data_IF_141040620618
#
_entry.id   IF_141040620618
#
_cell.length_a   1.000
_cell.length_b   1.000
_cell.length_c   1.000
_cell.angle_alpha   90.00
_cell.angle_beta   90.00
_cell.angle_gamma   90.00
#
_symmetry.space_group_name_H-M   'P 1'
#
loop_
_entity.id
_entity.type
_entity.pdbx_description
1 polymer ?
#
# COMPACT_ATOMS: atom_id res chain seq x y z
N UNK A 1 28.45 20.61 5.91
CA UNK A 1 27.96 20.17 4.83
C UNK A 1 27.86 18.19 5.38
N UNK A 2 26.82 18.03 5.41
CA UNK A 2 26.30 16.70 5.71
C UNK A 2 24.37 16.47 4.95
N UNK A 3 24.91 16.11 3.41
CA UNK A 3 23.91 16.21 2.80
C UNK A 3 22.97 15.21 3.20
N UNK A 4 21.53 15.26 4.12
CA UNK A 4 20.72 14.95 3.99
C UNK A 4 20.35 14.04 2.94
N UNK A 5 20.30 12.47 3.33
CA UNK A 5 19.77 11.67 2.55
C UNK A 5 18.39 11.83 1.99
N UNK A 6 17.98 12.25 0.41
CA UNK A 6 16.94 12.57 -0.15
C UNK A 6 17.97 11.40 -1.24
N UNK A 7 17.19 10.25 -1.08
CA UNK A 7 17.30 9.33 -1.64
C UNK A 7 16.41 9.23 -2.84
N UNK A 8 15.34 10.16 -3.11
CA UNK A 8 14.46 10.51 -4.29
C UNK A 8 12.88 8.97 -4.38
N UNK A 9 13.53 8.59 -3.29
CA UNK A 9 12.50 6.47 -2.85
C UNK A 9 10.95 7.13 -2.93
N UNK A 10 10.34 6.88 -3.38
CA UNK A 10 9.16 7.29 -3.38
C UNK A 10 8.17 5.84 -2.93
N UNK A 11 9.19 4.78 -2.28
CA UNK A 11 8.59 3.53 -1.72
C UNK A 11 9.79 2.74 -0.76
N UNK A 12 9.07 2.18 0.42
CA UNK A 12 9.97 1.04 0.89
C UNK A 12 10.26 0.05 1.15
N UNK A 13 10.11 -1.13 1.71
CA UNK A 13 10.29 -2.28 1.96
C UNK A 13 10.81 -2.74 3.40
N UNK A 14 10.19 -2.69 4.33
CA UNK A 14 9.74 -3.17 5.34
C UNK A 14 10.49 -4.75 5.93
N UNK A 15 10.32 -5.62 4.83
CA UNK A 15 10.38 -6.87 4.84
C UNK A 15 10.40 -7.46 3.17
N UNK A 16 11.44 -8.61 3.05
CA UNK A 16 11.68 -8.75 1.73
C UNK A 16 10.74 -10.03 1.19
N UNK A 17 9.71 -10.18 1.63
CA UNK A 17 8.27 -11.18 0.71
C UNK A 17 8.10 -11.26 -0.25
N UNK A 18 7.92 -11.85 -1.18
CA UNK A 18 7.36 -11.86 -3.02
C UNK A 18 6.43 -11.16 -2.75
N UNK A 19 4.96 -11.41 -2.13
CA UNK A 19 3.66 -11.19 -1.65
C UNK A 19 3.97 -9.35 -2.04
N UNK A 20 4.96 -9.05 -0.56
CA UNK A 20 4.85 -7.69 -0.66
C UNK A 20 5.08 -7.15 -1.60
N UNK A 21 6.65 -7.84 -2.54
CA UNK A 21 7.37 -6.60 -3.85
C UNK A 21 6.50 -6.90 -4.79
N UNK A 22 5.56 -7.96 -4.88
CA UNK A 22 4.59 -7.51 -6.20
C UNK A 22 3.42 -7.08 -6.00
N UNK A 23 2.88 -6.79 -4.67
CA UNK A 23 1.66 -5.52 -4.25
C UNK A 23 2.13 -4.37 -4.67
N UNK A 24 3.80 -4.23 -3.98
CA UNK A 24 4.06 -2.72 -4.13
C UNK A 24 4.67 -2.35 -5.55
N UNK A 25 4.91 -3.24 -6.64
CA UNK A 25 4.91 -3.15 -7.52
C UNK A 25 3.77 -3.12 -8.40
N UNK A 26 2.58 -3.43 -7.79
CA UNK A 26 1.35 -3.32 -8.43
C UNK A 26 0.86 -1.70 -8.05
N UNK A 27 1.05 -1.25 -7.12
CA UNK A 27 1.06 0.24 -6.26
C UNK A 27 1.15 1.04 -7.80
N UNK A 28 2.87 0.48 -7.78
CA UNK A 28 3.95 1.22 -9.25
C UNK A 28 3.60 1.38 -10.01
N UNK A 29 2.46 0.49 -10.79
CA UNK A 29 1.58 0.32 -12.24
C UNK A 29 0.61 1.21 -12.18
N UNK A 30 -0.51 1.55 -10.82
CA UNK A 30 -1.47 2.27 -10.51
C UNK A 30 -2.62 1.32 -10.30
N UNK A 31 -2.37 -0.03 -9.73
CA UNK A 31 -2.94 -0.99 -8.98
C UNK A 31 -3.32 -0.20 -7.54
N UNK A 32 -4.52 -0.41 -7.08
CA UNK A 32 -5.04 0.18 -5.76
C UNK A 32 -5.54 -1.06 -5.22
N UNK A 33 -5.77 -0.91 -4.05
CA UNK A 33 -6.11 -2.27 -3.02
C UNK A 33 -7.09 -2.70 -3.53
N UNK A 34 -7.08 -4.43 -3.53
CA UNK A 34 -8.61 -5.11 -4.07
C UNK A 34 -9.78 -5.11 -3.52
N UNK A 35 -9.62 -4.64 -1.64
CA UNK A 35 -10.42 -4.64 -0.87
C UNK A 35 -11.06 -3.36 -1.06
N UNK A 36 -10.79 -2.12 -2.30
CA UNK A 36 -11.37 -1.05 -2.16
C UNK A 36 -12.66 -1.73 -3.38
N UNK A 37 -12.48 -2.37 -4.57
CA UNK A 37 -13.05 -3.22 -5.69
C UNK A 37 -15.09 -2.30 -5.54
N UNK A 38 -15.55 -1.73 -6.03
CA UNK A 38 -16.54 -1.72 -5.61
C UNK A 38 -17.82 -3.07 -6.04
N UNK A 39 -17.27 -3.75 -6.49
CA UNK A 39 -18.40 -4.63 -7.08
C UNK A 39 -17.93 -5.99 -5.83
N UNK A 40 -16.71 -5.99 -5.67
CA UNK A 40 -16.88 -7.49 -4.35
C UNK A 40 -16.16 -7.14 -3.34
N UNK A 41 -15.85 -5.84 -2.52
CA UNK A 41 -15.08 -5.15 -1.61
C UNK A 41 -15.92 -5.46 -0.26
N UNK A 42 -14.86 -5.25 0.75
CA UNK A 42 -15.40 -5.84 1.90
C UNK A 42 -16.46 -5.07 2.69
N UNK A 43 -17.43 -5.84 3.43
CA UNK A 43 -18.86 -5.29 3.95
C UNK A 43 -18.27 -4.55 5.54
N UNK A 44 -18.21 -3.46 5.78
CA UNK A 44 -16.87 -2.98 6.93
C UNK A 44 -18.11 -2.99 7.92
N UNK A 45 -17.93 -3.32 9.32
CA UNK A 45 -18.93 -3.20 10.12
C UNK A 45 -19.17 -1.83 10.81
N UNK A 46 -19.64 -1.50 10.13
CA UNK A 46 -19.67 0.18 10.20
C UNK A 46 -19.85 0.55 11.96
N UNK A 47 -20.46 -0.34 13.11
CA UNK A 47 -20.34 0.17 14.33
C UNK A 47 -18.95 0.20 14.98
N UNK A 48 -17.97 -0.55 14.70
CA UNK A 48 -16.92 -0.97 14.59
C UNK A 48 -15.57 0.09 14.58
N UNK A 49 -16.57 1.05 13.82
CA UNK A 49 -15.20 1.58 12.86
C UNK A 49 -15.93 2.88 12.85
N UNK A 50 -16.89 3.34 13.14
CA UNK A 50 -17.82 4.82 13.29
C UNK A 50 -18.28 4.68 14.52
N UNK A 51 -17.20 5.18 15.52
CA UNK A 51 -17.30 5.81 16.89
C UNK A 51 -17.49 7.20 17.70
#
# INVERSE_FOLDING_TARGET
MDSKHNSGASMNFGWNDRSTILHEFGHALGLGHEQQNPIGGIKLNETAVYK
#
